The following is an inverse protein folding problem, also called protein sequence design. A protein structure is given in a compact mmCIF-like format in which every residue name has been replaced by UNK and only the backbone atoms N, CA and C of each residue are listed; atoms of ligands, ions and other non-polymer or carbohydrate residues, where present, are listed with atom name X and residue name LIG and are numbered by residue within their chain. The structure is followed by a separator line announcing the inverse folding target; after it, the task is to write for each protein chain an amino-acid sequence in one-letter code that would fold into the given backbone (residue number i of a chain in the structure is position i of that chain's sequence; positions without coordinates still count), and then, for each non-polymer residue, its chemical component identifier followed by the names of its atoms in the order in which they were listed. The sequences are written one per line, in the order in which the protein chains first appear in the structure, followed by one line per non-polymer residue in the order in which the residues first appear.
data_IF_667626047388
#
_entry.id   IF_667626047388
#
_cell.length_a   1.000
_cell.length_b   1.000
_cell.length_c   1.000
_cell.angle_alpha   90.00
_cell.angle_beta   90.00
_cell.angle_gamma   90.00
#
_symmetry.space_group_name_H-M   'P 1'
#
loop_
_entity.id
_entity.type
_entity.pdbx_description
1 polymer ?
#
# COMPACT_ATOMS: atom_id res chain seq x y z
N UNK A 1 -3.16 -12.15 0.92
CA UNK A 1 -1.93 -12.55 1.05
C UNK A 1 -2.74 -14.42 1.13
N UNK A 2 -2.99 -14.73 2.82
CA UNK A 2 -3.01 -15.89 2.98
C UNK A 2 -4.11 -16.44 2.14
N UNK A 3 -5.20 -16.05 1.59
CA UNK A 3 -6.23 -16.48 0.79
C UNK A 3 -5.87 -16.99 -0.58
N UNK A 4 -5.03 -16.04 -0.88
CA UNK A 4 -4.39 -16.47 -2.12
C UNK A 4 -3.61 -17.67 -2.23
N UNK A 5 -2.13 -17.81 -1.31
CA UNK A 5 -1.76 -18.69 -1.13
C UNK A 5 -2.39 -20.25 -1.10
N UNK A 6 -3.33 -20.17 0.22
CA UNK A 6 -4.14 -21.29 0.23
C UNK A 6 -4.97 -22.10 -0.67
N UNK A 7 -5.72 -20.59 -1.98
CA UNK A 7 -5.98 -21.38 -3.63
C UNK A 7 -4.99 -21.56 -4.26
N UNK A 8 -3.80 -21.49 -4.15
CA UNK A 8 -2.75 -21.66 -5.02
C UNK A 8 -2.14 -22.82 -4.51
N UNK A 9 -3.02 -23.89 -3.48
CA UNK A 9 -2.34 -25.01 -2.60
C UNK A 9 -1.27 -24.64 -1.99
N UNK A 10 -0.81 -23.98 -1.26
CA UNK A 10 0.34 -23.69 -0.15
C UNK A 10 -0.49 -23.94 1.48
N UNK A 11 0.02 -25.12 1.87
CA UNK A 11 -0.39 -25.56 3.61
C UNK A 11 0.51 -25.26 3.86
N UNK A 12 1.50 -25.38 4.22
CA UNK A 12 2.78 -25.00 5.40
C UNK A 12 2.79 -23.08 5.32
N UNK A 13 1.83 -22.20 5.48
CA UNK A 13 2.29 -20.87 5.64
C UNK A 13 2.32 -20.50 7.33
N UNK A 14 3.28 -19.38 7.44
CA UNK A 14 3.40 -18.83 8.53
C UNK A 14 3.31 -17.86 7.97
N UNK A 15 2.53 -17.04 9.15
CA UNK A 15 1.96 -15.77 9.40
C UNK A 15 2.38 -14.99 10.53
N UNK A 16 3.62 -13.72 10.96
CA UNK A 16 4.18 -13.50 11.75
C UNK A 16 3.29 -12.14 12.05
N UNK A 17 2.85 -11.55 12.95
CA UNK A 17 2.08 -10.18 13.09
C UNK A 17 1.88 -9.91 15.14
N UNK A 18 1.94 -8.94 15.27
CA UNK A 18 2.24 -8.43 16.40
C UNK A 18 0.80 -8.30 17.15
N UNK A 19 -0.57 -8.30 16.26
CA UNK A 19 -2.10 -8.94 16.33
C UNK A 19 -2.50 -9.91 15.63
N UNK A 20 -3.85 -10.33 16.09
CA UNK A 20 -4.41 -11.55 15.24
C UNK A 20 -4.71 -11.54 14.27
N UNK A 21 -4.98 -12.30 13.54
CA UNK A 21 -5.69 -11.81 11.85
C UNK A 21 -6.98 -11.63 12.34
N UNK A 22 -7.61 -10.50 11.10
CA UNK A 22 -8.97 -10.31 11.47
C UNK A 22 -10.42 -11.28 11.06
N UNK A 23 -9.74 -12.47 10.26
CA UNK A 23 -10.29 -13.71 9.94
C UNK A 23 -9.91 -14.79 11.31
N UNK A 24 -10.66 -15.30 11.71
CA UNK A 24 -10.37 -16.63 12.28
C UNK A 24 -9.94 -17.68 11.96
N UNK A 25 -10.17 -18.13 10.76
CA UNK A 25 -9.94 -18.99 10.03
C UNK A 25 -7.89 -19.14 9.24
N UNK A 26 -7.80 -17.63 9.84
CA UNK A 26 -6.23 -17.76 9.47
C UNK A 26 -5.75 -17.82 10.86
N UNK A 27 -6.27 -18.17 12.26
CA UNK A 27 -5.31 -18.39 13.20
C UNK A 27 -4.37 -19.43 13.25
N UNK A 28 -5.05 -20.15 13.01
CA UNK A 28 -3.64 -21.47 12.52
C UNK A 28 -2.41 -21.30 11.87
N UNK A 29 -2.38 -20.08 11.08
CA UNK A 29 -0.87 -19.92 10.57
C UNK A 29 -0.42 -18.78 11.08
N UNK A 30 -0.95 -18.09 12.22
CA UNK A 30 -0.33 -17.08 13.21
C UNK A 30 0.50 -17.01 13.65
N UNK A 31 1.34 -16.29 14.10
CA UNK A 31 1.98 -16.51 15.52
C UNK A 31 2.94 -15.04 15.98
N UNK A 32 2.11 -14.90 17.17
CA UNK A 32 2.32 -13.72 17.92
C UNK A 32 4.25 -13.13 17.58
N UNK A 33 4.35 -12.11 16.91
CA UNK A 33 6.05 -11.72 17.44
C UNK A 33 6.28 -10.64 16.60
N UNK A 34 6.61 -9.79 17.36
CA UNK A 34 6.71 -8.55 16.70
C UNK A 34 8.56 -8.10 16.06
N UNK A 35 8.28 -7.78 15.26
CA UNK A 35 9.95 -8.03 14.30
C UNK A 35 10.93 -6.74 14.90
N UNK A 36 10.57 -5.84 15.48
CA UNK A 36 11.80 -5.43 16.83
C UNK A 36 12.34 -6.25 17.61
N UNK A 37 11.40 -7.79 18.08
CA UNK A 37 12.49 -8.26 18.92
C UNK A 37 13.14 -9.34 17.82
N UNK A 38 14.14 -9.36 17.95
CA UNK A 38 15.19 -9.87 17.32
C UNK A 38 15.61 -11.30 17.41
N UNK A 39 15.30 -11.60 18.89
CA UNK A 39 15.24 -13.26 19.68
C UNK A 39 14.34 -13.94 18.92
N UNK A 40 13.34 -13.27 19.13
CA UNK A 40 11.90 -14.19 18.57
C UNK A 40 11.62 -13.79 17.42
N UNK A 41 11.77 -13.23 17.17
CA UNK A 41 11.92 -13.73 14.85
C UNK A 41 12.81 -14.63 14.82
N UNK A 42 14.12 -14.65 14.55
CA UNK A 42 14.97 -15.30 14.88
C UNK A 42 14.49 -16.62 15.32
N UNK A 43 14.06 -17.19 16.39
CA UNK A 43 13.56 -18.32 16.79
C UNK A 43 12.21 -18.73 16.00
N UNK A 44 11.18 -17.80 15.82
CA UNK A 44 10.32 -18.38 14.07
C UNK A 44 10.67 -18.60 12.99
N UNK A 45 11.33 -17.56 12.89
CA UNK A 45 11.88 -17.98 11.45
C UNK A 45 12.97 -19.38 11.04
N UNK A 46 13.92 -19.27 12.34
CA UNK A 46 14.35 -21.03 12.30
C UNK A 46 13.77 -22.25 12.47
N UNK A 47 12.89 -22.37 13.26
CA UNK A 47 11.55 -22.90 13.29
C UNK A 47 11.21 -23.46 11.82
N UNK A 48 10.83 -22.63 11.67
CA UNK A 48 9.52 -22.78 10.10
C UNK A 48 10.72 -22.87 8.94
N UNK A 49 11.44 -22.51 8.61
CA UNK A 49 12.83 -22.56 8.20
C UNK A 49 12.17 -22.21 6.06
N UNK A 50 11.83 -20.65 6.06
CA UNK A 50 10.68 -20.48 5.22
C UNK A 50 11.84 -20.72 3.72
N UNK A 51 10.88 -21.06 2.61
CA UNK A 51 11.97 -20.69 1.18
C UNK A 51 11.26 -19.37 0.33
N UNK A 52 10.26 -18.74 0.75
CA UNK A 52 9.74 -17.67 0.25
C UNK A 52 9.16 -16.96 1.54
N UNK A 53 9.47 -15.38 1.38
CA UNK A 53 9.40 -14.87 2.46
C UNK A 53 8.72 -13.00 1.72
N UNK A 54 7.71 -12.53 2.65
CA UNK A 54 6.93 -11.82 1.92
C UNK A 54 6.95 -10.54 3.29
N UNK A 55 7.43 -9.59 3.43
CA UNK A 55 8.01 -8.92 4.45
C UNK A 55 7.01 -7.64 4.55
N UNK A 56 5.72 -8.03 4.67
CA UNK A 56 4.27 -6.69 4.74
C UNK A 56 4.06 -5.75 6.01
N UNK A 57 5.22 -6.49 7.14
CA UNK A 57 5.12 -5.60 8.42
C UNK A 57 5.23 -4.25 8.46
N UNK A 58 5.33 -3.57 8.72
CA UNK A 58 5.60 -2.14 8.79
C UNK A 58 4.47 -1.27 9.71
N UNK A 59 5.07 -0.41 10.46
CA UNK A 59 4.53 1.13 10.84
C UNK A 59 3.88 2.07 9.37
N UNK A 60 2.43 1.83 9.79
CA UNK A 60 2.22 3.35 8.94
C UNK A 60 1.57 4.20 9.30
N UNK A 61 1.13 5.16 9.05
CA UNK A 61 0.19 6.63 9.11
C UNK A 61 1.10 7.74 8.90
N UNK A 62 0.58 8.56 8.44
CA UNK A 62 1.53 9.56 8.03
C UNK A 62 2.04 11.29 8.97
N UNK A 63 1.24 10.93 10.34
CA UNK A 63 0.91 12.13 11.62
C UNK A 63 2.08 11.65 12.14
N UNK A 64 2.84 11.12 12.46
CA UNK A 64 4.13 10.89 13.58
C UNK A 64 5.14 11.92 13.34
N UNK A 65 5.49 12.42 14.21
CA UNK A 65 5.91 13.95 14.51
C UNK A 65 7.56 13.27 14.08
N UNK A 66 7.98 12.34 14.43
CA UNK A 66 9.50 12.31 14.45
C UNK A 66 10.05 10.34 13.82
N UNK A 67 11.07 10.40 13.05
CA UNK A 67 11.42 9.28 12.29
C UNK A 67 11.73 7.97 12.98
N UNK A 68 11.86 8.33 14.86
CA UNK A 68 12.17 6.91 15.07
C UNK A 68 10.75 6.41 15.83
N UNK A 69 9.59 7.08 15.57
CA UNK A 69 8.20 7.22 15.82
C UNK A 69 8.06 5.35 14.35
N UNK A 70 9.23 5.02 13.81
CA UNK A 70 9.18 4.38 12.64
C UNK A 70 10.26 3.27 12.88
N UNK A 71 10.57 2.70 13.84
CA UNK A 71 11.10 1.99 13.87
C UNK A 71 11.20 0.49 13.10
N UNK A 72 9.98 0.08 13.16
CA UNK A 72 9.14 -0.99 12.84
C UNK A 72 9.55 -1.09 10.69
N UNK A 73 9.82 -0.04 10.41
CA UNK A 73 10.56 0.17 8.37
C UNK A 73 12.00 -0.09 8.61
N UNK A 74 12.53 -0.12 9.45
CA UNK A 74 14.19 0.10 10.04
C UNK A 74 14.86 -0.85 10.59
N UNK A 75 14.97 -0.65 11.52
CA UNK A 75 15.25 -1.87 12.69
C UNK A 75 14.40 -3.27 12.21
N UNK A 76 13.21 -2.86 11.93
CA UNK A 76 12.90 -4.64 11.97
C UNK A 76 12.86 -5.09 10.71
N UNK A 77 13.40 -3.82 9.31
CA UNK A 77 13.62 -4.70 8.04
C UNK A 77 15.32 -4.92 8.54
N UNK A 78 15.99 -4.85 9.09
CA UNK A 78 17.56 -4.90 9.85
C UNK A 78 17.50 -6.48 10.48
N UNK A 79 16.32 -6.55 11.53
CA UNK A 79 16.26 -7.67 12.05
C UNK A 79 15.80 -9.32 11.13
N UNK A 80 14.93 -8.64 10.17
CA UNK A 80 14.12 -9.56 9.08
C UNK A 80 15.66 -10.67 8.44
N UNK A 81 16.48 -9.66 8.06
CA UNK A 81 17.85 -9.93 7.35
C UNK A 81 18.38 -10.59 8.17
N UNK A 82 18.59 -10.35 9.10
CA UNK A 82 19.52 -11.02 10.51
C UNK A 82 18.81 -12.70 10.98
N UNK A 83 17.27 -12.36 11.11
CA UNK A 83 16.98 -13.78 10.92
C UNK A 83 16.99 -14.54 9.85
N UNK A 84 16.60 -14.02 8.50
CA UNK A 84 16.80 -15.07 7.35
C UNK A 84 17.91 -15.66 7.01
N UNK A 85 19.26 -14.92 7.47
CA UNK A 85 20.35 -15.30 7.43
C UNK A 85 20.52 -17.07 8.14
N UNK A 86 19.85 -17.25 8.96
CA UNK A 86 19.62 -18.36 9.64
C UNK A 86 18.68 -19.46 9.41
N UNK A 87 18.17 -19.33 8.24
CA UNK A 87 17.07 -19.98 7.25
C UNK A 87 17.72 -20.52 5.94
N UNK A 88 18.48 -21.55 6.09
CA UNK A 88 19.31 -22.24 4.64
C UNK A 88 17.67 -22.62 3.40
N UNK A 89 16.49 -22.78 3.83
CA UNK A 89 15.93 -22.84 2.80
C UNK A 89 15.45 -21.95 2.19
N UNK A 90 15.60 -20.59 2.19
CA UNK A 90 15.36 -19.18 1.72
C UNK A 90 16.21 -19.24 0.86
N UNK A 91 14.85 -18.78 -0.33
CA UNK A 91 15.32 -18.44 -1.64
C UNK A 91 15.18 -16.97 -2.06
N UNK A 92 14.43 -16.55 -1.51
CA UNK A 92 13.43 -14.95 -1.81
C UNK A 92 12.61 -14.89 -1.18
N UNK A 93 12.81 -13.06 -0.84
CA UNK A 93 12.37 -12.18 -0.20
C UNK A 93 11.94 -11.28 -0.56
N UNK A 94 10.22 -10.72 -0.59
CA UNK A 94 9.95 -9.63 -0.73
C UNK A 94 9.98 -8.65 -0.04
N UNK A 95 10.89 -7.40 -0.30
CA UNK A 95 10.31 -6.25 1.16
C UNK A 95 9.46 -5.40 0.63
N UNK A 96 8.35 -4.57 1.46
CA UNK A 96 7.15 -3.62 1.46
C UNK A 96 7.90 -2.44 1.79
N UNK A 97 8.12 -1.72 0.55
CA UNK A 97 8.49 0.14 0.66
C UNK A 97 6.97 0.83 0.64
N UNK A 98 7.53 1.95 0.08
CA UNK A 98 5.90 2.47 -0.27
C UNK A 98 6.46 3.67 -1.60
N UNK A 99 5.45 3.90 -2.43
CA UNK A 99 5.36 5.02 -3.13
C UNK A 99 6.02 6.19 -2.54
N UNK A 100 5.87 6.38 -1.35
CA UNK A 100 6.32 7.73 -0.49
C UNK A 100 7.58 7.78 -0.19
N UNK A 101 8.55 7.18 -0.66
CA UNK A 101 9.90 7.39 -1.04
C UNK A 101 10.38 8.35 -1.61
N UNK A 102 9.40 8.99 -2.38
CA UNK A 102 9.00 10.39 -2.92
C UNK A 102 8.00 11.03 -2.63
N UNK A 103 8.13 12.41 -2.23
CA UNK A 103 6.46 13.07 -2.14
C UNK A 103 5.72 13.00 -3.96
N UNK A 104 4.40 13.38 -3.13
CA UNK A 104 3.15 13.09 -4.00
C UNK A 104 3.57 14.05 -5.32
N UNK A 105 3.21 13.40 -6.91
CA UNK A 105 3.66 13.99 -8.05
C UNK A 105 4.76 14.13 -8.25
N UNK A 106 5.86 13.63 -7.50
CA UNK A 106 7.30 13.34 -7.90
C UNK A 106 7.53 11.98 -8.80
N UNK A 107 7.70 11.79 -10.09
CA UNK A 107 8.31 10.54 -10.39
C UNK A 107 10.15 10.49 -10.14
N UNK A 108 10.53 9.49 -9.68
CA UNK A 108 11.81 9.42 -9.94
C UNK A 108 12.58 8.66 -11.11
N UNK A 109 13.65 8.86 -11.28
CA UNK A 109 14.23 9.10 -12.68
C UNK A 109 14.82 7.38 -12.28
N UNK A 110 15.19 6.91 -11.11
CA UNK A 110 15.86 5.87 -11.11
C UNK A 110 15.66 5.07 -10.00
N UNK A 111 15.25 3.89 -9.30
CA UNK A 111 15.14 3.44 -8.23
C UNK A 111 15.42 3.98 -6.65
N UNK A 112 16.88 4.77 -7.34
CA UNK A 112 17.82 5.03 -6.08
C UNK A 112 17.01 6.73 -5.84
N UNK A 113 16.64 6.92 -6.50
CA UNK A 113 16.36 8.30 -6.99
C UNK A 113 15.19 9.07 -5.64
N UNK A 114 15.62 9.25 -4.37
CA UNK A 114 14.56 9.07 -3.21
C UNK A 114 14.46 10.73 -3.33
N UNK A 115 13.02 10.68 -2.90
CA UNK A 115 12.64 12.70 -2.57
C UNK A 115 11.69 12.40 -1.60
N UNK A 116 11.66 12.12 0.19
CA UNK A 116 10.44 11.85 0.49
C UNK A 116 10.16 13.00 1.31
N UNK A 117 9.11 13.26 1.49
CA UNK A 117 8.54 14.85 2.33
C UNK A 117 7.82 14.41 3.49
N UNK A 118 7.64 13.02 4.16
CA UNK A 118 7.59 12.31 5.63
C UNK A 118 7.90 11.59 6.29
N UNK A 119 8.49 11.76 7.81
CA UNK A 119 9.08 10.94 8.02
C UNK A 119 8.90 9.14 7.97
N UNK A 120 7.61 9.14 7.37
CA UNK A 120 7.21 7.25 6.89
C UNK A 120 7.58 7.67 6.05
N UNK A 121 7.26 8.22 4.85
CA UNK A 121 8.82 8.21 3.24
C UNK A 121 10.18 7.56 3.75
N UNK A 122 10.50 8.94 4.57
CA UNK A 122 12.25 8.45 4.68
C UNK A 122 12.14 7.43 5.24
N UNK A 123 11.70 6.85 6.24
CA UNK A 123 11.74 5.57 6.64
C UNK A 123 11.57 4.39 6.10
N UNK A 124 10.70 4.76 5.16
CA UNK A 124 10.81 3.15 4.33
C UNK A 124 12.37 3.40 3.14
N UNK A 125 12.58 4.87 2.47
CA UNK A 125 13.84 4.89 2.18
C UNK A 125 14.70 4.22 3.05
N UNK A 126 14.67 4.52 4.42
CA UNK A 126 15.88 3.90 5.14
C UNK A 126 15.69 2.95 5.02
N UNK A 127 14.89 1.87 4.67
CA UNK A 127 14.50 0.87 4.82
C UNK A 127 15.22 0.37 3.32
N UNK A 128 14.67 0.56 2.73
CA UNK A 128 15.19 0.49 1.17
C UNK A 128 16.67 0.32 0.83
N UNK A 129 17.45 1.43 1.67
CA UNK A 129 18.74 1.18 1.77
C UNK A 129 19.16 0.05 2.35
N UNK A 130 18.72 -0.32 3.46
CA UNK A 130 19.16 -1.52 4.08
C UNK A 130 19.07 -2.57 3.31
N UNK A 131 18.08 -2.61 2.60
CA UNK A 131 18.01 -3.91 1.72
C UNK A 131 19.04 -4.17 0.53
N UNK A 132 19.07 -2.93 -0.19
CA UNK A 132 20.38 -2.14 -1.20
C UNK A 132 21.77 -2.50 -0.66
N UNK A 133 21.81 -2.42 0.33
CA UNK A 133 23.03 -2.43 0.97
C UNK A 133 23.61 -4.09 1.46
N UNK A 134 22.80 -5.24 1.56
CA UNK A 134 23.08 -6.57 2.00
C UNK A 134 23.70 -7.03 0.86
N UNK A 135 25.04 -7.65 0.97
CA UNK A 135 25.60 -8.53 0.14
C UNK A 135 25.89 -9.94 0.86
N UNK A 136 26.20 -10.74 0.15
CA UNK A 136 26.67 -12.21 0.26
C UNK A 136 25.35 -13.07 0.65
N UNK A 137 24.52 -12.72 0.38
CA UNK A 137 23.35 -13.45 0.54
C UNK A 137 22.69 -14.97 0.07
N UNK A 138 22.65 -15.77 0.08
CA UNK A 138 22.56 -16.82 -0.01
C UNK A 138 20.54 -17.17 -1.07
N UNK A 139 19.97 -15.63 -0.73
CA UNK A 139 19.12 -16.16 -1.40
C UNK A 139 18.73 -14.27 -1.85
N UNK A 140 17.53 -14.88 -2.69
CA UNK A 140 17.30 -12.95 -3.91
C UNK A 140 16.70 -12.23 -3.04
N UNK A 141 16.55 -10.98 -3.23
CA UNK A 141 15.57 -9.66 -2.80
C UNK A 141 14.80 -9.39 -3.85
N UNK A 142 13.51 -8.49 -3.81
CA UNK A 142 12.75 -7.58 -4.71
C UNK A 142 12.19 -7.08 -3.34
N UNK A 143 12.49 -5.64 -3.63
CA UNK A 143 11.43 -4.07 -3.08
C UNK A 143 10.11 -4.33 -4.14
N UNK A 144 9.14 -3.99 -3.30
CA UNK A 144 8.03 -3.50 -4.15
C UNK A 144 7.26 -2.27 -3.57
N UNK A 145 7.37 -1.64 -4.38
CA UNK A 145 6.22 -0.05 -3.68
C UNK A 145 4.75 0.20 -3.94
N UNK A 146 3.81 0.13 -2.88
CA UNK A 146 2.50 -0.15 -3.48
C UNK A 146 2.73 1.27 -3.56
N UNK A 147 1.32 1.57 -4.41
CA UNK A 147 1.00 2.91 -4.63
C UNK A 147 -0.93 3.09 -4.50
N UNK A 148 -0.95 3.77 -3.38
CA UNK A 148 -2.60 3.96 -3.09
C UNK A 148 -3.36 2.78 -2.99
N UNK A 149 -3.50 1.38 -2.06
CA UNK A 149 -4.12 0.04 -2.39
C UNK A 149 -5.34 0.66 -1.21
N UNK A 150 -6.46 0.19 -2.83
CA UNK A 150 -7.80 -0.34 -1.94
C UNK A 150 -8.33 -0.94 -2.32
N UNK A 151 -9.47 -1.42 -1.62
CA UNK A 151 -10.00 -2.09 -1.99
C UNK A 151 -11.13 -3.06 -0.69
N UNK A 152 -11.61 -4.22 -0.44
CA UNK A 152 -11.53 -5.04 0.72
C UNK A 152 -10.44 -5.43 2.11
N UNK A 153 -10.69 -4.53 2.96
CA UNK A 153 -9.86 -4.48 4.23
C UNK A 153 -9.37 -3.62 3.95
N UNK A 154 -9.47 -2.51 3.07
CA UNK A 154 -8.87 -1.22 3.59
C UNK A 154 -9.27 0.10 4.74
N UNK A 155 -8.55 0.53 4.61
CA UNK A 155 -8.71 1.45 5.65
C UNK A 155 -8.71 2.67 4.85
N UNK A 156 -8.73 4.26 6.15
CA UNK A 156 -8.64 5.31 5.69
C UNK A 156 -7.74 5.66 4.79
N UNK A 157 -8.01 6.38 3.52
CA UNK A 157 -9.35 7.40 3.24
C UNK A 157 -10.06 6.61 2.13
N UNK A 158 -9.55 5.27 1.44
CA UNK A 158 -10.59 5.10 0.27
C UNK A 158 -12.07 4.40 0.89
N UNK A 159 -12.27 4.05 1.85
CA UNK A 159 -13.15 3.33 2.26
C UNK A 159 -14.33 4.89 2.46
N UNK A 160 -13.80 5.76 2.95
CA UNK A 160 -14.69 6.75 3.20
C UNK A 160 -14.86 7.39 1.77
N UNK A 161 -14.45 7.56 0.76
CA UNK A 161 -14.90 7.51 -0.71
C UNK A 161 -16.00 6.75 -0.87
N UNK A 162 -16.11 5.74 -0.63
CA UNK A 162 -17.38 4.92 -0.84
C UNK A 162 -18.80 5.36 0.29
N UNK A 163 -18.41 5.48 0.69
CA UNK A 163 -19.37 6.05 1.96
C UNK A 163 -19.65 7.59 1.83
N UNK A 164 -18.59 8.37 1.33
CA UNK A 164 -19.43 10.05 1.19
C UNK A 164 -19.81 9.83 -0.19
N UNK A 165 -19.58 9.11 -1.25
CA UNK A 165 -20.88 8.69 -2.56
C UNK A 165 -22.09 8.47 -1.89
N UNK A 166 -22.11 7.27 -1.15
CA UNK A 166 -23.47 6.64 -0.56
C UNK A 166 -24.07 8.05 0.23
N UNK A 167 -23.85 8.73 0.59
CA UNK A 167 -24.36 9.54 2.08
C UNK A 167 -24.71 10.49 0.99
N UNK A 168 -24.06 11.00 -0.21
CA UNK A 168 -24.05 12.60 -1.23
C UNK A 168 -23.35 13.36 -0.83
N UNK A 169 -22.11 12.96 0.41
CA UNK A 169 -21.08 13.93 0.47
C UNK A 169 -20.00 14.04 -0.06
N UNK A 170 -19.99 13.40 -1.39
CA UNK A 170 -18.77 13.61 -2.31
C UNK A 170 -18.96 14.30 -3.09
N UNK A 171 -17.96 15.59 -3.75
CA UNK A 171 -18.33 16.22 -5.13
C UNK A 171 -17.29 16.22 -5.81
N UNK A 172 -17.28 16.45 -7.18
CA UNK A 172 -15.99 16.45 -8.03
C UNK A 172 -15.74 18.08 -7.61
N UNK A 173 -14.44 18.32 -7.80
CA UNK A 173 -13.63 19.45 -7.64
C UNK A 173 -12.64 19.85 -8.80
N UNK A 174 -13.72 21.08 -9.43
CA UNK A 174 -12.79 21.53 -10.41
C UNK A 174 -13.59 20.87 -11.41
N UNK A 175 -13.62 21.12 -12.80
CA UNK A 175 -13.72 20.57 -14.02
C UNK A 175 -12.53 19.63 -14.25
N UNK A 176 -11.38 19.25 -13.65
CA UNK A 176 -10.27 18.25 -14.24
C UNK A 176 -10.65 16.85 -14.04
N UNK A 177 -10.53 16.20 -14.79
CA UNK A 177 -9.69 14.69 -14.84
C UNK A 177 -8.72 14.33 -14.01
N UNK A 178 -7.80 14.16 -12.71
CA UNK A 178 -7.18 13.70 -12.02
C UNK A 178 -6.40 12.37 -12.47
N UNK A 179 -5.56 11.78 -13.30
CA UNK A 179 -5.32 10.24 -13.46
C UNK A 179 -4.33 10.10 -12.34
N UNK A 180 -4.49 8.59 -11.65
CA UNK A 180 -3.60 8.03 -10.51
C UNK A 180 -3.13 7.07 -10.90
N UNK A 181 -2.53 6.54 -10.94
CA UNK A 181 -1.91 4.82 -10.39
C UNK A 181 -2.70 4.77 -9.43
N UNK A 182 -3.53 3.60 -9.21
CA UNK A 182 -4.33 3.36 -7.88
C UNK A 182 -4.08 1.60 -8.00
N UNK A 183 -4.09 1.17 -6.90
CA UNK A 183 -3.65 -0.59 -6.35
C UNK A 183 -4.99 -1.11 -6.14
N UNK A 184 -5.96 -2.01 -6.99
CA UNK A 184 -6.90 -2.74 -6.00
C UNK A 184 -6.45 -3.95 -5.24
N UNK A 185 -6.52 -4.07 -4.43
CA UNK A 185 -5.66 -4.84 -3.38
C UNK A 185 -6.11 -6.57 -3.47
N UNK A 186 -6.46 -6.68 -4.46
CA UNK A 186 -6.33 -8.25 -5.04
C UNK A 186 -5.59 -8.42 -6.15
N UNK A 187 -5.65 -7.57 -7.03
CA UNK A 187 -4.55 -7.41 -7.92
C UNK A 187 -2.95 -7.19 -7.45
N UNK A 188 -2.55 -6.12 -6.86
CA UNK A 188 -2.27 -6.12 -5.74
C UNK A 188 -1.42 -7.96 -5.11
N UNK A 189 -2.11 -7.89 -4.46
CA UNK A 189 -1.84 -9.53 -4.03
C UNK A 189 -1.63 -10.49 -5.04
N UNK A 190 -2.02 -10.96 -5.53
CA UNK A 190 -1.65 -11.44 -7.07
C UNK A 190 -0.57 -11.17 -8.12
N UNK A 191 -0.04 -9.14 -7.84
CA UNK A 191 1.17 -8.99 -8.40
C UNK A 191 2.23 -9.56 -7.64
N UNK A 192 2.20 -9.43 -6.41
CA UNK A 192 3.28 -10.14 -5.05
C UNK A 192 3.17 -11.30 -5.66
N UNK A 193 2.76 -12.02 -5.88
CA UNK A 193 2.14 -13.62 -5.21
C UNK A 193 3.41 -14.33 -6.74
N UNK A 194 2.80 -13.43 -8.05
CA UNK A 194 3.48 -13.81 -9.03
C UNK A 194 5.18 -13.07 -9.19
N UNK A 195 5.40 -11.80 -8.74
CA UNK A 195 6.55 -11.52 -8.94
C UNK A 195 7.38 -12.36 -7.67
N UNK A 196 6.95 -13.08 -5.97
CA UNK A 196 7.50 -14.21 -5.78
C UNK A 196 7.77 -15.74 -6.37
N UNK A 197 6.79 -15.92 -7.45
CA UNK A 197 7.12 -16.98 -7.87
C UNK A 197 8.03 -16.89 -9.39
N UNK A 198 8.32 -15.50 -9.95
CA UNK A 198 8.82 -15.05 -11.35
C UNK A 198 10.34 -15.34 -11.41
N UNK A 199 10.61 -16.25 -12.65
CA UNK A 199 12.25 -16.41 -12.86
C UNK A 199 13.38 -15.38 -12.33
N UNK A 200 14.62 -15.61 -11.35
CA UNK A 200 15.10 -14.80 -10.90
C UNK A 200 15.54 -13.41 -11.51
N UNK A 201 16.20 -14.24 -12.65
CA UNK A 201 16.61 -12.84 -13.81
C UNK A 201 15.65 -11.49 -14.05
N UNK A 202 14.37 -12.15 -13.51
CA UNK A 202 13.46 -10.84 -13.90
C UNK A 202 13.23 -9.92 -12.73
N UNK A 203 13.50 -10.79 -11.59
CA UNK A 203 12.67 -10.07 -10.33
C UNK A 203 14.26 -9.64 -9.16
N UNK A 204 15.27 -10.64 -8.97
CA UNK A 204 16.29 -10.30 -8.36
C UNK A 204 16.97 -9.08 -7.83
N UNK A 205 17.33 -8.18 -7.52
CA UNK A 205 17.30 -7.25 -7.10
C UNK A 205 16.65 -5.80 -7.32
N UNK A 206 16.10 -6.07 -7.90
CA UNK A 206 14.82 -5.41 -8.46
C UNK A 206 14.26 -4.25 -8.11
N UNK A 207 13.29 -3.51 -7.71
CA UNK A 207 12.37 -2.46 -7.80
C UNK A 207 11.12 -2.83 -8.35
N UNK A 208 9.84 -2.64 -8.15
CA UNK A 208 8.21 -2.96 -8.84
C UNK A 208 7.56 -1.85 -7.95
N UNK A 209 6.96 -0.92 -8.80
CA UNK A 209 5.62 -0.21 -8.07
C UNK A 209 4.19 -1.07 -8.35
N UNK A 210 4.18 -1.25 -7.34
CA UNK A 210 2.57 -2.13 -7.24
C UNK A 210 1.25 -1.25 -7.26
N UNK A 211 0.67 -1.92 -8.09
CA UNK A 211 -0.82 -0.81 -8.75
C UNK A 211 -1.53 -1.38 -9.78
N UNK A 212 -2.73 -1.38 -10.43
CA UNK A 212 -3.54 -1.69 -11.65
C UNK A 212 -2.45 -0.76 -12.90
N UNK A 213 -2.70 -1.20 -14.15
CA UNK A 213 -1.86 -0.90 -14.94
C UNK A 213 -2.06 0.37 -15.17
N UNK A 214 -3.55 0.26 -15.91
CA UNK A 214 -4.36 1.45 -16.33
C UNK A 214 -4.49 2.81 -15.19
N UNK A 215 -3.63 3.67 -15.68
CA UNK A 215 -4.48 4.56 -14.05
C UNK A 215 -5.61 5.32 -13.98
N UNK A 216 -6.12 5.22 -12.63
CA UNK A 216 -7.49 5.31 -12.38
C UNK A 216 -7.78 6.93 -12.86
N UNK A 217 -8.94 7.55 -13.74
CA UNK A 217 -9.78 8.93 -13.51
C UNK A 217 -10.55 8.70 -12.26
N UNK A 218 -9.83 9.72 -11.57
CA UNK A 218 -10.76 9.44 -9.89
C UNK A 218 -12.43 10.06 -10.24
N UNK A 219 -12.13 10.76 -11.28
CA UNK A 219 -13.92 11.15 -11.49
C UNK A 219 -14.64 10.10 -12.17
N UNK A 220 -13.83 9.38 -13.21
CA UNK A 220 -14.42 8.43 -13.16
C UNK A 220 -15.00 6.68 -12.12
N UNK A 221 -14.00 7.09 -11.66
CA UNK A 221 -14.01 6.09 -10.33
C UNK A 221 -15.22 6.52 -9.28
N UNK A 222 -15.58 7.75 -9.32
CA UNK A 222 -16.37 7.83 -8.37
C UNK A 222 -17.85 8.26 -8.90
N UNK A 223 -17.89 8.07 -10.34
CA UNK A 223 -18.89 7.77 -10.65
C UNK A 223 -19.72 6.76 -11.06
N UNK A 224 -18.47 5.58 -11.49
CA UNK A 224 -18.97 4.29 -10.86
C UNK A 224 -19.52 4.06 -10.17
N UNK A 225 -18.63 4.22 -9.20
CA UNK A 225 -19.04 3.66 -6.93
C UNK A 225 -20.25 3.91 -7.12
N UNK A 226 -20.59 5.33 -7.47
CA UNK A 226 -21.67 5.80 -7.67
C UNK A 226 -23.14 5.34 -7.88
N UNK A 227 -22.81 5.37 -9.48
CA UNK A 227 -23.63 3.96 -10.28
C UNK A 227 -24.00 2.73 -9.84
N UNK A 228 -22.95 1.89 -9.11
CA UNK A 228 -23.43 0.74 -8.63
C UNK A 228 -23.87 0.67 -7.12
N UNK A 229 -23.66 2.09 -6.31
CA UNK A 229 -24.67 1.94 -5.11
C UNK A 229 -25.84 2.41 -5.45
N UNK A 230 -26.48 2.84 -6.46
CA UNK A 230 -27.29 3.93 -6.58
C UNK A 230 -27.16 5.08 -6.31
N UNK A 231 -26.37 5.55 -5.79
CA UNK A 231 -26.09 6.47 -5.47
C UNK A 231 -26.90 8.51 -5.70
N UNK A 232 -27.11 9.07 -5.27
CA UNK A 232 -27.47 10.65 -5.70
C UNK A 232 -26.66 10.99 -6.79
N UNK A 233 -26.76 12.09 -7.55
CA UNK A 233 -25.79 12.58 -9.20
C UNK A 233 -25.10 13.21 -8.28
N UNK A 234 -23.38 12.94 -8.42
CA UNK A 234 -22.37 13.90 -8.11
C UNK A 234 -22.15 15.22 -8.49
N UNK A 235 -22.10 16.17 -7.64
CA UNK A 235 -22.24 17.47 -8.26
C UNK A 235 -20.83 17.94 -8.23
N UNK A 236 -20.93 18.97 -9.24
CA UNK A 236 -19.24 19.78 -9.69
C UNK A 236 -19.41 21.34 -8.62
N UNK A 237 -18.18 21.17 -7.88
CA UNK A 237 -17.59 22.22 -7.37
C UNK A 237 -16.95 23.10 -7.89
N UNK A 238 -16.54 24.78 -8.12
CA UNK A 238 -16.10 25.47 -9.06
C UNK A 238 -14.86 25.47 -7.98
N UNK A 239 -13.47 25.36 -8.72
CA UNK A 239 -12.26 25.36 -7.53
C UNK A 239 -12.04 26.49 -6.37
N UNK A 240 -12.60 27.80 -7.21
CA UNK A 240 -11.87 28.87 -6.78
C UNK A 240 -12.73 29.18 -5.37
N UNK A 241 -13.86 28.85 -4.90
CA UNK A 241 -14.19 28.66 -3.49
C UNK A 241 -13.92 27.72 -2.51
N UNK A 242 -13.88 26.64 -3.46
CA UNK A 242 -12.42 25.63 -2.58
C UNK A 242 -11.28 25.78 -1.89
N UNK A 243 -10.33 26.73 -3.41
CA UNK A 243 -9.29 27.27 -2.87
C UNK A 243 -9.27 28.55 -1.63
N UNK A 244 -10.47 29.12 -1.18
CA UNK A 244 -10.67 29.83 -0.50
C UNK A 244 -10.73 29.25 0.74
N UNK A 245 -12.27 28.46 0.77
CA UNK A 245 -11.98 27.08 2.34
C UNK A 245 -10.87 26.64 2.73
N UNK A 246 -10.00 26.34 1.87
CA UNK A 246 -8.67 25.58 1.81
C UNK A 246 -7.83 26.68 2.85
N UNK A 247 -7.86 27.64 2.01
CA UNK A 247 -6.97 28.95 2.83
C UNK A 247 -7.19 29.42 4.11
N UNK A 248 -9.00 29.34 4.40
CA UNK A 248 -9.64 29.61 5.88
C UNK A 248 -9.06 28.17 6.92
N UNK A 249 -8.84 26.71 6.36
CA UNK A 249 -8.31 26.16 7.35
C UNK A 249 -7.42 26.11 7.28
N UNK A 250 -6.49 26.46 6.31
CA UNK A 250 -4.91 27.14 7.23
C UNK A 250 -4.51 27.84 8.45
N UNK A 251 -5.58 28.64 7.69
CA UNK A 251 -5.04 30.03 8.96
C UNK A 251 -6.34 29.24 10.49
N UNK A 252 -7.06 28.61 10.15
CA UNK A 252 -7.40 28.28 11.30
C UNK A 252 -6.78 26.86 12.37
N UNK A 253 -6.15 26.02 11.16
CA UNK A 253 -5.21 25.66 11.78
C UNK A 253 -3.84 26.02 12.35
N UNK A 254 -2.96 27.21 11.93
CA UNK A 254 -2.58 27.71 12.34
C UNK A 254 -2.37 28.67 13.82
N UNK A 255 -3.89 28.80 14.14
CA UNK A 255 -4.35 28.96 15.27
C UNK A 255 -5.04 28.21 16.43
N UNK A 256 -4.29 26.60 15.59
CA UNK A 256 -4.12 25.74 17.19
C UNK A 256 -5.75 25.07 16.93
N UNK A 257 -6.50 25.30 15.49
CA UNK A 257 -7.62 24.53 14.90
C UNK A 257 -7.26 22.99 14.84
N UNK A 258 -7.41 21.62 15.54
CA UNK A 258 -6.73 21.05 15.05
C UNK A 258 -7.90 19.88 14.08
N UNK A 259 -9.05 19.89 14.03
CA UNK A 259 -9.98 19.38 13.30
C UNK A 259 -10.20 20.18 12.31
N UNK A 260 -9.27 20.41 11.09
CA UNK A 260 -9.76 21.31 9.97
C UNK A 260 -9.91 20.52 8.48
N UNK A 261 -11.25 20.33 8.55
CA UNK A 261 -11.87 19.38 7.57
C UNK A 261 -10.90 19.18 5.78
N UNK A 262 -10.55 20.56 5.90
CA UNK A 262 -10.29 21.17 4.61
C UNK A 262 -8.58 22.30 4.21
N UNK A 263 -7.72 21.71 4.15
CA UNK A 263 -6.43 22.56 4.39
C UNK A 263 -5.95 22.16 2.63
N UNK A 264 -5.30 23.58 2.32
CA UNK A 264 -4.66 23.59 0.92
C UNK A 264 -3.69 22.39 0.55
N UNK A 265 -3.11 22.00 1.63
CA UNK A 265 -1.84 20.36 1.30
C UNK A 265 -2.98 19.25 0.70
N UNK A 266 -4.08 19.01 1.44
CA UNK A 266 -4.79 18.11 1.41
C UNK A 266 -5.71 18.26 -0.28
N UNK A 267 -6.35 19.53 -0.53
CA UNK A 267 -6.49 20.29 -1.79
C UNK A 267 -5.42 19.82 -2.53
N UNK A 268 -4.40 20.47 -2.47
CA UNK A 268 -3.43 20.08 -3.54
C UNK A 268 -3.30 18.51 -3.70
N UNK A 269 -3.00 17.88 -2.74
CA UNK A 269 -2.74 16.19 -2.82
C UNK A 269 -4.23 16.04 -3.78
N UNK A 270 -5.34 16.08 -3.67
CA UNK A 270 -6.76 15.72 -4.48
C UNK A 270 -6.37 16.21 -5.80
N UNK A 271 -5.61 17.13 -6.07
CA UNK A 271 -5.55 17.96 -7.49
C UNK A 271 -4.63 17.61 -8.34
N UNK A 272 -3.48 16.52 -7.30
CA UNK A 272 -2.41 16.61 -8.13
C UNK A 272 -2.45 15.29 -9.02
N UNK A 273 -1.79 14.71 -10.02
CA UNK A 273 -1.93 13.99 -11.12
C UNK A 273 -0.58 13.21 -10.47
N UNK A 274 -0.38 11.54 -10.48
CA UNK A 274 0.91 10.76 -10.55
C UNK A 274 0.50 9.25 -11.24
N UNK A 275 0.86 9.50 -12.04
CA UNK A 275 1.03 8.27 -13.53
C UNK A 275 2.21 7.72 -13.14
N UNK A 276 2.48 6.49 -12.70
CA UNK A 276 3.74 5.76 -12.82
C UNK A 276 3.77 4.58 -13.75
N UNK A 277 5.04 4.28 -14.54
CA UNK A 277 4.89 3.26 -15.77
C UNK A 277 4.72 1.81 -14.82
N UNK A 278 3.65 0.97 -15.11
CA UNK A 278 3.65 -0.37 -14.94
C UNK A 278 4.35 -1.41 -15.75
N UNK A 279 4.62 -1.06 -16.97
CA UNK A 279 5.18 -1.67 -17.88
C UNK A 279 6.16 -2.74 -17.20
N UNK A 280 7.03 -2.53 -16.62
CA UNK A 280 7.74 -3.64 -15.60
C UNK A 280 7.12 -4.68 -14.96
N UNK A 281 6.22 -4.14 -14.64
CA UNK A 281 5.62 -5.08 -13.56
C UNK A 281 4.65 -5.84 -14.31
N UNK A 282 3.91 -5.19 -15.72
CA UNK A 282 3.11 -5.90 -16.47
C UNK A 282 3.77 -7.06 -17.51
N UNK A 283 4.96 -7.09 -17.83
CA UNK A 283 6.36 -7.48 -18.06
C UNK A 283 5.88 -9.16 -17.65
N UNK A 284 6.76 -8.96 -15.99
CA UNK A 284 6.64 -10.03 -15.12
C UNK A 284 5.44 -10.50 -15.05
N UNK A 285 4.47 -9.74 -14.59
CA UNK A 285 3.14 -10.75 -13.87
C UNK A 285 2.53 -10.86 -14.61
N UNK A 286 2.17 -10.29 -16.00
CA UNK A 286 1.26 -10.89 -17.02
C UNK A 286 0.19 -10.00 -16.80
N UNK A 287 -1.77 -10.51 -16.98
CA UNK A 287 -2.69 -9.70 -16.95
C UNK A 287 -2.68 -9.82 -15.66
N UNK A 288 -3.60 -8.87 -14.85
CA UNK A 288 -3.98 -8.97 -13.49
C UNK A 288 -5.79 -9.41 -13.57
N UNK A 289 -6.01 -9.84 -12.72
CA UNK A 289 -7.28 -10.56 -12.78
C UNK A 289 -8.67 -9.82 -12.74
N UNK A 290 -8.50 -8.44 -12.34
CA UNK A 290 -9.53 -7.54 -12.37
C UNK A 290 -9.37 -6.49 -12.90
N UNK A 291 -10.85 -5.77 -13.40
CA UNK A 291 -10.37 -4.87 -13.95
C UNK A 291 -11.37 -3.18 -12.58
N UNK A 292 -11.27 -1.92 -12.86
CA UNK A 292 -11.52 -1.32 -11.92
C UNK A 292 -13.34 -1.48 -11.88
N UNK A 293 -13.39 -2.21 -12.35
CA UNK A 293 -15.20 -1.77 -12.53
C UNK A 293 -15.80 -3.12 -11.63
N UNK A 294 -14.83 -4.36 -11.75
CA UNK A 294 -14.93 -5.45 -10.60
C UNK A 294 -14.43 -5.32 -9.18
N UNK A 295 -13.66 -4.62 -8.98
CA UNK A 295 -12.74 -4.07 -7.72
C UNK A 295 -14.16 -3.34 -7.02
N UNK A 296 -14.23 -2.40 -7.39
CA UNK A 296 -15.79 -1.21 -7.27
C UNK A 296 -16.48 -2.58 -6.36
N UNK A 297 -17.31 -3.60 -7.65
CA UNK A 297 -18.65 -4.30 -7.39
C UNK A 297 -17.74 -5.23 -6.18
N UNK A 298 -16.41 -5.76 -6.23
CA UNK A 298 -16.22 -6.41 -4.82
C UNK A 298 -16.14 -5.70 -3.92
N UNK A 299 -15.30 -4.25 -3.91
CA UNK A 299 -15.26 -3.95 -2.42
C UNK A 299 -16.77 -3.06 -1.90
N UNK A 300 -17.60 -3.27 -3.21
CA UNK A 300 -19.20 -2.59 -2.60
C UNK A 300 -19.63 -3.87 -1.84
N UNK A 301 -19.95 -5.25 -2.05
CA UNK A 301 -20.05 -6.19 -1.44
C UNK A 301 -19.42 -6.58 -0.03
N UNK A 302 -18.09 -6.74 0.00
CA UNK A 302 -17.54 -6.56 0.51
C UNK A 302 -17.64 -5.32 2.12
N UNK A 303 -17.63 -4.19 1.87
CA UNK A 303 -18.47 -2.94 2.81
C UNK A 303 -20.17 -3.43 3.14
N UNK A 304 -20.78 -4.18 1.91
CA UNK A 304 -22.23 -4.06 2.85
C UNK A 304 -22.01 -5.50 3.56
N UNK A 305 -21.24 -6.44 3.58
CA UNK A 305 -21.33 -7.53 4.42
C UNK A 305 -20.78 -7.36 5.51
N UNK A 306 -19.61 -6.34 5.89
CA UNK A 306 -19.06 -6.11 7.04
C UNK A 306 -19.80 -4.63 7.70
N UNK A 307 -21.17 -4.22 7.42
CA UNK A 307 -21.93 -3.27 7.62
C UNK A 307 -21.26 -2.01 7.60
N UNK A 308 -20.63 -1.63 6.46
CA UNK A 308 -19.99 -0.65 6.59
C UNK A 308 -20.53 0.57 5.16
N UNK A 309 -21.34 0.39 4.96
CA UNK A 309 -22.24 0.67 4.43
C UNK A 309 -23.64 1.28 4.53
#
# INVERSE_FOLDING_TARGET
MIELLLKEGYIDILNIDIKPPRENKHSQYWRQCDILDLGALKKEIQAFNPELVVHLAAKTGLTRARLDCYAENMVGVRNMFEALKLAPAVQRAIFTSSLLVCQMGYIPKHDTDYKPSTFYGESKMIGEKIVREQKDLNFSWTIIRPISIWGPWGEEPYINLFRSIKQGWYFHIGGGHYRRSLGYVENAVFSIYKLLRAPLEKVSGKTFYIADYEPADLYDMANEIGAQLKARRIFHLPLMPIKVLAAIGDFLRGRGWENVPLQSFRLKNILTEYVFDMSPLKEVVGPQPFTLKEGIARTIKWLKLNQQL
#
